data_IF_935138254295
#
_entry.id   IF_935138254295
#
_cell.length_a   1.000
_cell.length_b   1.000
_cell.length_c   1.000
_cell.angle_alpha   90.00
_cell.angle_beta   90.00
_cell.angle_gamma   90.00
#
_symmetry.space_group_name_H-M   'P 1'
#
loop_
_entity.id
_entity.type
_entity.pdbx_description
1 polymer ?
#
# COMPACT_ATOMS: atom_id res chain seq x y z
N UNK A 1 19.38 56.11 40.22
CA UNK A 1 17.70 55.64 39.52
C UNK A 1 18.18 54.60 39.39
N UNK A 2 17.30 53.19 40.26
CA UNK A 2 17.29 52.03 39.80
C UNK A 2 15.19 51.58 39.79
N UNK A 3 15.19 51.50 38.80
CA UNK A 3 14.06 50.54 38.70
C UNK A 3 13.43 48.89 39.54
N UNK A 4 13.37 49.17 40.32
CA UNK A 4 12.62 47.61 40.60
C UNK A 4 11.35 47.00 39.72
N UNK A 5 12.00 45.83 39.23
CA UNK A 5 11.08 44.68 38.85
C UNK A 5 10.38 43.54 39.43
N UNK A 6 9.73 43.99 39.81
CA UNK A 6 8.72 42.92 41.42
C UNK A 6 8.44 41.96 39.94
N UNK A 7 9.16 40.76 40.13
CA UNK A 7 8.96 39.43 39.23
C UNK A 7 7.43 38.97 40.35
N UNK A 8 6.39 38.66 39.59
CA UNK A 8 4.92 38.64 40.12
C UNK A 8 5.41 36.95 39.82
N UNK A 9 4.71 36.47 41.20
CA UNK A 9 4.97 35.03 41.02
C UNK A 9 3.85 34.21 40.07
N UNK A 10 4.29 33.51 39.03
CA UNK A 10 2.75 32.49 38.36
C UNK A 10 1.85 32.03 39.35
N UNK A 11 0.63 32.23 38.87
CA UNK A 11 -0.26 31.79 39.94
C UNK A 11 -0.51 30.38 39.38
N UNK A 12 -1.07 30.33 41.01
CA UNK A 12 -0.80 28.67 41.24
C UNK A 12 -2.21 28.28 39.96
N UNK A 13 -1.99 27.68 38.76
CA UNK A 13 -3.50 27.17 37.94
C UNK A 13 -4.00 26.38 38.65
N UNK A 14 -4.94 26.31 38.68
CA UNK A 14 -6.09 25.70 39.76
C UNK A 14 -6.20 24.49 39.50
N UNK A 15 -6.54 23.50 40.08
CA UNK A 15 -6.31 21.60 40.04
C UNK A 15 -7.58 21.78 39.26
N UNK A 16 -7.34 21.20 37.98
CA UNK A 16 -8.37 20.53 36.92
C UNK A 16 -8.48 19.11 37.06
N UNK A 17 -9.35 18.76 38.06
CA UNK A 17 -9.21 17.29 38.27
C UNK A 17 -10.39 16.49 37.36
N UNK A 18 -11.16 17.66 36.61
CA UNK A 18 -12.00 17.14 35.70
C UNK A 18 -11.44 17.12 34.33
N UNK A 19 -10.99 16.23 33.89
CA UNK A 19 -10.54 15.78 32.87
C UNK A 19 -8.95 14.92 32.46
N UNK A 20 -8.61 14.51 33.68
CA UNK A 20 -7.84 13.10 33.88
C UNK A 20 -8.55 11.86 33.22
N UNK A 21 -7.55 11.10 32.50
CA UNK A 21 -8.28 9.72 31.92
C UNK A 21 -7.13 9.14 32.11
N UNK A 22 -7.25 7.22 32.11
CA UNK A 22 -6.46 6.45 32.42
C UNK A 22 -5.98 5.86 30.53
N UNK A 23 -4.70 6.25 30.23
CA UNK A 23 -3.85 5.67 29.21
C UNK A 23 -3.27 4.51 29.19
N UNK A 24 -3.34 3.15 28.81
CA UNK A 24 -2.88 1.90 28.57
C UNK A 24 -1.99 2.00 27.51
N UNK A 25 -0.81 1.82 28.08
CA UNK A 25 1.04 1.66 26.55
C UNK A 25 0.86 0.59 26.64
N UNK A 26 1.19 -0.39 25.76
CA UNK A 26 1.50 -1.45 25.66
C UNK A 26 3.46 -0.74 25.27
N UNK A 27 4.43 -1.93 25.78
CA UNK A 27 5.50 -1.40 26.05
C UNK A 27 6.46 -1.46 24.73
N UNK A 28 7.08 -0.58 24.47
CA UNK A 28 7.95 -0.52 22.79
C UNK A 28 7.19 -0.07 21.56
N UNK A 29 5.91 0.32 21.97
CA UNK A 29 4.90 1.19 21.21
C UNK A 29 6.20 2.23 20.80
N UNK A 30 5.86 2.81 19.55
CA UNK A 30 6.64 4.01 18.70
C UNK A 30 5.74 5.04 18.89
N UNK A 31 6.37 6.28 18.36
CA UNK A 31 5.37 7.20 17.37
C UNK A 31 6.09 7.25 16.21
N UNK A 32 5.26 7.95 15.41
CA UNK A 32 5.39 8.15 13.96
C UNK A 32 7.13 8.61 13.68
N UNK A 33 7.71 8.94 14.74
CA UNK A 33 9.59 9.56 14.52
C UNK A 33 10.36 8.45 15.14
N UNK A 34 9.66 7.27 15.70
CA UNK A 34 10.45 6.04 15.98
C UNK A 34 10.57 5.82 17.39
N UNK A 35 10.17 7.25 18.58
CA UNK A 35 10.62 7.48 19.29
C UNK A 35 9.85 6.41 20.62
N UNK A 36 10.83 5.66 21.37
CA UNK A 36 9.58 5.00 22.73
C UNK A 36 9.15 5.48 23.57
N UNK A 37 9.53 7.33 24.07
CA UNK A 37 9.47 7.75 25.30
C UNK A 37 8.84 8.86 24.83
N UNK A 38 7.78 8.63 24.16
CA UNK A 38 7.11 9.93 23.19
C UNK A 38 5.88 10.35 24.66
N UNK A 39 5.73 9.27 25.80
CA UNK A 39 5.08 9.89 26.68
C UNK A 39 5.64 10.69 27.70
N UNK A 40 7.00 11.03 27.74
CA UNK A 40 7.56 12.13 28.48
C UNK A 40 7.29 13.49 27.88
N UNK A 41 7.00 13.64 26.36
CA UNK A 41 6.73 14.97 26.04
C UNK A 41 5.17 15.67 26.40
N UNK A 42 4.22 15.03 27.41
CA UNK A 42 3.12 15.02 27.83
C UNK A 42 3.48 15.31 29.43
N UNK A 43 2.51 16.02 30.05
CA UNK A 43 2.13 15.69 31.25
C UNK A 43 1.22 14.63 31.82
N UNK A 44 2.07 13.31 32.23
CA UNK A 44 1.52 12.42 32.26
C UNK A 44 2.35 11.93 33.94
N UNK A 45 1.27 10.96 34.48
CA UNK A 45 1.69 10.40 35.96
C UNK A 45 1.20 8.52 35.70
N UNK A 46 2.68 8.02 35.99
CA UNK A 46 2.43 6.84 36.12
C UNK A 46 1.96 5.97 37.10
N UNK A 47 0.74 5.09 36.72
CA UNK A 47 0.27 4.37 37.78
C UNK A 47 0.76 3.05 38.15
N UNK A 48 1.52 2.47 37.25
CA UNK A 48 1.84 1.00 37.10
C UNK A 48 1.75 0.42 36.01
N UNK A 49 1.47 -1.36 36.17
CA UNK A 49 1.45 -1.97 35.05
C UNK A 49 -0.18 -2.82 35.06
N UNK A 50 -0.79 -2.27 34.28
CA UNK A 50 -1.91 -3.92 33.99
C UNK A 50 -2.36 -4.87 33.08
N UNK A 51 -2.98 -5.50 32.92
CA UNK A 51 -3.02 -6.49 31.68
C UNK A 51 -4.59 -6.20 31.03
N UNK A 52 -4.89 -6.17 29.84
CA UNK A 52 -6.11 -5.68 28.93
C UNK A 52 -6.19 -7.18 28.09
N UNK A 53 -7.30 -7.59 28.70
CA UNK A 53 -7.54 -8.81 28.03
C UNK A 53 -8.31 -8.38 26.48
N UNK A 54 -7.93 -9.47 25.66
CA UNK A 54 -8.72 -9.68 24.48
C UNK A 54 -7.78 -8.93 23.25
N UNK A 55 -6.74 -8.78 23.80
CA UNK A 55 -5.76 -8.03 22.37
C UNK A 55 -4.88 -9.39 22.60
N UNK A 56 -3.56 -9.17 21.67
CA UNK A 56 -2.19 -9.87 21.43
C UNK A 56 -1.59 -9.07 20.97
N UNK A 57 -0.42 -9.38 21.21
CA UNK A 57 1.17 -8.56 20.24
C UNK A 57 0.84 -8.64 18.92
N UNK A 58 1.04 -7.92 18.42
CA UNK A 58 1.30 -7.58 16.48
C UNK A 58 3.04 -8.75 16.26
N UNK A 59 2.48 -9.53 15.08
CA UNK A 59 3.60 -10.15 14.66
C UNK A 59 4.60 -9.52 14.09
N UNK A 60 5.41 -9.25 13.66
CA UNK A 60 6.65 -8.26 12.69
C UNK A 60 7.52 -7.10 12.97
N UNK A 61 7.32 -6.36 12.26
CA UNK A 61 8.63 -5.31 12.28
C UNK A 61 7.69 -3.89 13.21
N UNK A 62 6.37 -4.38 13.13
CA UNK A 62 5.74 -3.15 14.00
C UNK A 62 5.28 -3.85 15.30
N UNK A 63 5.81 -2.46 16.51
CA UNK A 63 5.67 -3.26 18.19
C UNK A 63 4.06 -2.19 17.84
N UNK A 64 3.37 -3.44 18.52
CA UNK A 64 1.84 -3.09 18.87
C UNK A 64 1.14 -3.78 19.22
N UNK A 65 -0.23 -3.43 19.41
CA UNK A 65 -1.08 -5.04 19.57
C UNK A 65 -2.52 -4.68 19.27
N UNK A 66 -3.29 -5.36 19.00
CA UNK A 66 -4.69 -6.23 17.81
C UNK A 66 -5.08 -7.08 18.91
N UNK A 67 -6.74 -6.75 18.13
CA UNK A 67 -7.91 -7.50 19.18
C UNK A 67 -7.46 -8.66 18.21
N UNK A 68 -8.13 -9.69 19.94
CA UNK A 68 -7.80 -11.05 19.78
C UNK A 68 -8.83 -11.99 20.23
N UNK A 69 -8.80 -13.31 20.44
CA UNK A 69 -9.96 -13.88 21.52
C UNK A 69 -9.61 -13.48 22.88
N UNK A 70 -11.16 -13.75 23.88
CA UNK A 70 -11.04 -12.70 25.04
C UNK A 70 -10.16 -13.48 26.08
N UNK A 71 -9.47 -14.64 25.51
CA UNK A 71 -8.24 -15.52 26.27
C UNK A 71 -7.20 -14.89 26.09
N UNK A 72 -6.43 -14.07 25.80
CA UNK A 72 -5.56 -13.36 25.10
C UNK A 72 -5.25 -11.95 25.82
N UNK A 73 -4.13 -12.29 26.65
CA UNK A 73 -4.11 -10.60 28.37
C UNK A 73 -2.69 -10.10 27.51
N UNK A 74 -2.19 -8.86 27.14
CA UNK A 74 -1.36 -8.41 27.26
C UNK A 74 -0.67 -7.40 28.40
N UNK A 75 0.43 -7.51 29.04
CA UNK A 75 0.62 -6.32 30.03
C UNK A 75 1.23 -5.29 29.25
N UNK A 76 0.97 -4.31 30.20
CA UNK A 76 1.28 -2.85 29.47
C UNK A 76 1.63 -1.94 30.74
N UNK A 77 2.11 -0.77 30.44
CA UNK A 77 1.87 0.77 31.54
C UNK A 77 1.16 1.71 31.70
N UNK A 78 0.06 1.71 32.60
CA UNK A 78 -0.68 2.84 33.01
C UNK A 78 0.04 3.91 33.59
N UNK A 79 -0.73 5.15 32.53
CA UNK A 79 -0.80 6.45 32.84
C UNK A 79 -1.81 7.59 33.11
N UNK A 80 -1.84 7.95 34.31
CA UNK A 80 -2.98 8.83 34.35
C UNK A 80 -2.25 10.66 33.56
N UNK A 81 -3.33 10.67 32.61
CA UNK A 81 -2.89 11.75 31.67
C UNK A 81 -4.33 12.80 31.50
N UNK A 82 -3.64 14.17 30.83
CA UNK A 82 -5.22 14.83 31.19
C UNK A 82 -5.89 14.53 29.23
N UNK A 83 -7.31 14.59 29.31
CA UNK A 83 -7.94 14.09 27.88
C UNK A 83 -7.22 15.26 26.85
N UNK A 84 -6.33 16.42 26.59
CA UNK A 84 -6.27 16.85 25.75
C UNK A 84 -4.78 16.61 25.28
N UNK A 85 -3.97 15.84 26.08
CA UNK A 85 -2.38 15.47 25.97
C UNK A 85 -2.71 14.22 25.39
N UNK A 86 -3.73 13.80 25.53
CA UNK A 86 -4.10 12.08 24.59
C UNK A 86 -4.90 12.49 22.96
N UNK A 87 -4.91 13.70 22.99
CA UNK A 87 -5.81 14.65 21.63
C UNK A 87 -4.25 14.66 20.68
N UNK A 88 -3.22 15.53 21.26
CA UNK A 88 -2.11 15.66 20.87
C UNK A 88 -0.87 14.32 20.80
N UNK A 89 -1.49 13.20 21.58
CA UNK A 89 -0.74 11.94 21.07
C UNK A 89 -1.24 11.20 19.70
N UNK A 90 -2.51 11.72 19.47
CA UNK A 90 -3.25 11.40 18.27
C UNK A 90 -2.76 11.40 16.79
N UNK A 91 -1.60 12.81 17.20
CA UNK A 91 -1.23 13.72 16.06
C UNK A 91 0.30 12.67 15.79
N UNK A 92 1.04 12.50 17.15
CA UNK A 92 2.30 11.57 16.97
C UNK A 92 2.22 10.48 16.72
N UNK A 93 1.10 9.58 16.94
CA UNK A 93 1.13 8.39 16.02
C UNK A 93 0.82 8.01 14.82
N UNK A 94 1.40 6.87 14.34
CA UNK A 94 1.40 6.27 13.24
C UNK A 94 -0.32 6.12 12.40
N UNK A 95 -0.59 6.75 11.71
CA UNK A 95 -1.92 6.44 11.29
C UNK A 95 -2.98 5.26 11.38
N UNK A 96 -1.92 3.94 11.53
CA UNK A 96 -2.14 2.56 11.59
C UNK A 96 -2.52 2.48 13.00
N UNK A 97 -1.75 3.37 14.21
CA UNK A 97 -2.74 3.19 15.49
C UNK A 97 -3.85 3.94 15.66
N UNK A 98 -5.03 3.05 16.34
CA UNK A 98 -5.80 3.68 16.60
C UNK A 98 -6.59 3.93 17.98
N UNK A 99 -6.69 4.86 18.52
CA UNK A 99 -7.85 5.42 19.89
C UNK A 99 -8.47 4.49 20.15
N UNK A 100 -8.69 3.28 21.00
CA UNK A 100 -10.06 2.98 21.61
C UNK A 100 -10.11 3.18 22.64
N UNK A 101 -11.32 3.07 23.32
CA UNK A 101 -11.99 3.00 25.08
C UNK A 101 -12.00 1.20 25.50
N UNK A 102 -11.55 0.83 26.04
CA UNK A 102 -11.07 -0.37 26.86
C UNK A 102 -11.54 -0.37 28.40
N UNK A 103 -11.83 -1.36 29.02
CA UNK A 103 -11.53 -2.46 30.32
C UNK A 103 -10.53 -3.00 30.97
N UNK A 104 -9.71 -2.56 31.38
CA UNK A 104 -8.65 -3.28 31.81
C UNK A 104 -9.34 -4.49 32.89
N UNK A 105 -8.29 -6.15 33.07
CA UNK A 105 -8.51 -6.35 33.97
C UNK A 105 -9.28 -6.62 34.99
N UNK A 106 -8.56 -5.61 35.78
CA UNK A 106 -9.35 -4.79 36.84
C UNK A 106 -10.68 -4.40 36.87
N UNK A 107 -11.04 -3.83 35.58
CA UNK A 107 -12.20 -3.00 35.61
C UNK A 107 -12.23 -1.68 35.41
N UNK A 108 -11.28 -1.18 35.34
CA UNK A 108 -10.95 -0.15 35.04
C UNK A 108 -10.85 0.34 33.54
N UNK A 109 -11.35 1.68 33.34
CA UNK A 109 -11.80 2.38 31.97
C UNK A 109 -10.77 2.81 31.88
N UNK A 110 -10.01 2.80 30.10
CA UNK A 110 -8.94 3.26 30.25
C UNK A 110 -8.90 3.48 27.88
N UNK A 111 -7.88 4.65 27.96
CA UNK A 111 -7.76 4.47 26.40
C UNK A 111 -6.37 3.26 26.31
N UNK A 112 -6.39 3.25 25.01
CA UNK A 112 -5.59 2.59 24.11
C UNK A 112 -5.42 2.82 22.86
N UNK A 113 -3.82 2.47 22.32
CA UNK A 113 -3.52 2.92 21.11
C UNK A 113 -3.54 1.27 20.19
N UNK A 114 -4.30 1.02 19.75
CA UNK A 114 -4.12 -0.37 19.08
C UNK A 114 -3.65 -0.15 17.40
N UNK A 115 -3.02 -1.19 16.87
CA UNK A 115 -2.75 -1.91 16.01
C UNK A 115 -3.66 -1.75 14.76
N UNK A 116 -4.37 -1.04 14.17
CA UNK A 116 -5.84 -1.49 12.87
C UNK A 116 -4.79 -0.54 11.58
N UNK A 117 -4.10 -1.40 11.14
CA UNK A 117 -3.71 -1.31 9.97
C UNK A 117 -4.50 -0.55 9.05
N UNK A 118 -4.89 0.07 8.30
CA UNK A 118 -6.19 0.66 7.77
C UNK A 118 -5.91 -0.73 6.75
N UNK A 119 -7.36 -0.95 6.84
CA UNK A 119 -7.69 -2.84 5.33
C UNK A 119 -7.56 -2.63 4.12
N UNK A 120 -6.90 -0.95 3.86
CA UNK A 120 -6.69 -0.63 2.51
C UNK A 120 -5.09 -0.67 2.47
N UNK A 121 -4.65 -0.44 3.67
CA UNK A 121 -2.63 -0.46 3.88
C UNK A 121 -2.48 -1.91 4.26
N UNK A 122 -3.25 -2.83 4.87
CA UNK A 122 -2.85 -4.15 5.42
C UNK A 122 -2.83 -5.07 3.99
N UNK A 123 -3.39 -4.68 3.00
CA UNK A 123 -3.10 -5.01 1.94
C UNK A 123 -1.68 -5.11 1.42
N UNK A 124 -1.09 -3.99 1.50
CA UNK A 124 0.62 -3.51 1.06
C UNK A 124 1.02 -4.38 2.27
N UNK A 125 0.71 -4.10 3.65
CA UNK A 125 2.04 -4.67 4.39
C UNK A 125 2.21 -6.29 4.44
N UNK A 126 1.18 -7.13 4.02
CA UNK A 126 0.90 -8.55 3.82
C UNK A 126 1.89 -8.65 2.58
N UNK A 127 2.08 -7.72 1.94
CA UNK A 127 3.42 -8.50 0.77
C UNK A 127 4.77 -7.83 1.17
N UNK A 128 4.80 -6.97 1.69
CA UNK A 128 6.10 -6.51 2.43
C UNK A 128 6.77 -7.36 3.18
N UNK A 129 5.77 -7.45 4.25
CA UNK A 129 6.00 -9.08 5.12
C UNK A 129 7.06 -10.32 4.49
N UNK A 130 5.75 -10.73 3.39
CA UNK A 130 5.41 -12.02 2.39
C UNK A 130 7.07 -11.92 1.72
N UNK A 131 7.59 -10.72 1.48
CA UNK A 131 8.90 -10.40 0.37
C UNK A 131 10.21 -10.62 1.31
N UNK A 132 9.78 -9.66 2.79
CA UNK A 132 10.86 -9.78 3.44
C UNK A 132 11.36 -11.37 3.76
N UNK A 133 10.03 -12.21 4.07
CA UNK A 133 10.17 -13.69 4.16
C UNK A 133 10.75 -14.55 3.22
N UNK A 134 10.52 -14.52 1.56
CA UNK A 134 10.94 -14.46 0.91
C UNK A 134 12.49 -14.11 0.29
N UNK A 135 12.95 -12.87 0.55
CA UNK A 135 14.31 -12.36 0.69
C UNK A 135 14.75 -12.75 1.30
N UNK A 136 14.87 -13.48 2.69
CA UNK A 136 15.77 -14.20 3.41
C UNK A 136 15.84 -15.67 3.03
N UNK A 137 15.40 -16.26 2.37
CA UNK A 137 15.66 -17.16 1.47
C UNK A 137 16.38 -17.35 0.43
N UNK A 138 16.32 -16.18 -0.50
CA UNK A 138 17.42 -16.02 -1.48
C UNK A 138 18.68 -15.50 -1.55
N UNK A 139 19.19 -15.29 -0.61
CA UNK A 139 20.57 -14.88 -0.01
C UNK A 139 21.22 -15.87 -0.62
N UNK A 140 21.62 -15.96 -1.78
CA UNK A 140 23.05 -15.94 -2.44
C UNK A 140 23.27 -15.12 -3.81
N UNK A 141 23.83 -14.07 -3.76
CA UNK A 141 24.96 -13.80 -4.69
C UNK A 141 24.65 -12.90 -5.96
N UNK A 142 24.10 -11.98 -5.40
CA UNK A 142 24.41 -10.63 -6.91
C UNK A 142 24.69 -9.00 -6.10
N UNK A 143 25.95 -8.76 -6.68
CA UNK A 143 26.70 -7.79 -6.43
C UNK A 143 26.06 -6.23 -6.43
N UNK A 144 24.89 -6.43 -8.14
CA UNK A 144 24.56 -5.51 -7.82
C UNK A 144 23.14 -5.24 -6.66
N UNK A 145 22.63 -6.33 -6.30
CA UNK A 145 21.96 -5.93 -5.10
C UNK A 145 22.36 -4.59 -3.95
N UNK A 146 23.55 -5.12 -3.38
CA UNK A 146 24.24 -4.10 -2.47
C UNK A 146 24.05 -2.71 -2.71
N UNK A 147 23.92 -2.25 -3.69
CA UNK A 147 23.20 -0.46 -4.37
C UNK A 147 21.64 -0.73 -4.38
N UNK A 148 21.03 -1.60 -4.23
CA UNK A 148 19.91 -1.87 -3.92
C UNK A 148 18.78 -1.29 -2.07
N UNK A 149 19.92 -2.03 -1.99
CA UNK A 149 20.01 -2.07 -0.10
C UNK A 149 20.09 -0.91 0.89
N UNK A 150 20.53 -0.12 0.48
CA UNK A 150 20.98 1.66 1.19
C UNK A 150 20.30 2.18 0.90
N UNK A 151 18.86 2.47 0.36
CA UNK A 151 17.76 2.93 0.53
C UNK A 151 16.36 2.52 1.07
N UNK A 152 16.07 1.53 1.06
CA UNK A 152 15.16 0.38 1.64
C UNK A 152 14.75 0.81 2.87
N UNK A 153 15.89 1.26 3.80
CA UNK A 153 15.89 1.67 5.32
C UNK A 153 14.48 2.79 5.64
N UNK A 154 14.16 3.49 4.46
CA UNK A 154 13.53 5.13 4.81
C UNK A 154 11.83 4.40 4.15
N UNK A 155 11.41 3.41 3.97
CA UNK A 155 9.70 3.28 4.22
C UNK A 155 9.25 3.65 3.20
N UNK A 156 9.59 3.36 2.06
CA UNK A 156 9.18 4.35 0.72
C UNK A 156 8.98 2.40 0.04
N UNK A 157 7.61 2.53 0.32
CA UNK A 157 7.33 1.39 -1.59
C UNK A 157 7.80 2.20 -2.59
N UNK A 158 8.92 1.59 -3.21
CA UNK A 158 9.31 2.00 -3.83
C UNK A 158 9.05 1.30 -5.21
N UNK A 159 8.61 2.67 -6.10
CA UNK A 159 8.09 2.41 -7.56
C UNK A 159 9.48 2.33 -8.34
N UNK A 160 9.89 1.42 -9.85
CA UNK A 160 10.70 1.08 -10.45
C UNK A 160 10.32 1.53 -11.67
N UNK A 161 10.96 2.54 -11.99
CA UNK A 161 11.19 3.28 -13.41
C UNK A 161 11.84 1.96 -14.45
N UNK A 162 10.83 1.94 -15.01
CA UNK A 162 11.20 0.44 -16.26
C UNK A 162 11.65 1.47 -17.41
N UNK A 163 12.38 1.39 -18.30
CA UNK A 163 12.98 2.09 -19.41
C UNK A 163 13.20 1.72 -20.65
N UNK A 164 12.48 0.10 -20.82
CA UNK A 164 12.02 -0.47 -21.98
C UNK A 164 10.79 -1.57 -21.44
N UNK A 165 10.01 -1.87 -22.60
CA UNK A 165 8.72 -3.17 -22.07
C UNK A 165 9.83 -4.53 -22.44
N UNK A 166 11.57 -4.55 -22.77
CA UNK A 166 12.04 -6.02 -23.12
C UNK A 166 12.51 -6.02 -21.56
N UNK A 167 13.14 -4.52 -20.91
CA UNK A 167 12.93 -4.71 -19.42
C UNK A 167 11.92 -5.02 -18.42
N UNK A 168 11.24 -4.65 -18.35
CA UNK A 168 9.70 -5.02 -17.97
C UNK A 168 9.32 -6.57 -18.53
N UNK A 169 9.46 -7.44 -19.87
CA UNK A 169 9.62 -8.58 -19.49
C UNK A 169 10.20 -9.38 -19.17
N UNK A 170 11.48 -9.20 -18.66
CA UNK A 170 12.80 -9.51 -17.65
C UNK A 170 12.41 -9.66 -16.45
N UNK A 171 12.13 -8.57 -15.89
CA UNK A 171 11.63 -8.65 -15.05
C UNK A 171 10.32 -9.21 -14.29
N UNK A 172 9.64 -9.07 -15.16
CA UNK A 172 8.12 -9.85 -14.33
C UNK A 172 8.51 -11.63 -14.08
N UNK A 173 10.23 -11.93 -15.59
CA UNK A 173 10.16 -13.20 -15.82
C UNK A 173 10.99 -13.64 -14.67
N UNK A 174 12.09 -12.65 -13.94
CA UNK A 174 13.04 -12.58 -13.03
C UNK A 174 12.65 -12.53 -11.53
N UNK A 175 11.29 -11.69 -11.57
CA UNK A 175 10.72 -11.66 -10.34
C UNK A 175 9.14 -11.82 -10.45
N UNK A 176 8.77 -13.00 -10.16
CA UNK A 176 7.80 -13.88 -10.14
C UNK A 176 6.34 -12.84 -9.12
N UNK A 177 7.17 -12.32 -8.09
CA UNK A 177 6.27 -11.88 -6.60
C UNK A 177 5.60 -10.56 -6.97
N UNK A 178 5.77 -10.05 -8.17
CA UNK A 178 5.03 -8.78 -8.73
C UNK A 178 3.40 -8.67 -8.46
N UNK A 179 2.72 -7.25 -8.40
CA UNK A 179 1.28 -7.32 -7.84
C UNK A 179 0.88 -6.25 -8.98
N UNK A 180 -0.48 -6.90 -9.54
CA UNK A 180 -1.09 -6.88 -10.46
C UNK A 180 -2.42 -6.50 -9.34
N UNK A 181 -3.21 -4.83 -9.85
CA UNK A 181 -3.93 -4.76 -9.77
C UNK A 181 -4.90 -4.48 -10.59
N UNK A 182 -5.99 -5.17 -10.42
CA UNK A 182 -7.27 -5.61 -11.44
C UNK A 182 -8.38 -4.06 -11.43
N UNK A 183 -8.47 -3.26 -12.13
CA UNK A 183 -9.07 -1.81 -12.15
C UNK A 183 -10.56 -2.18 -12.86
N UNK A 184 -10.33 -2.84 -14.00
CA UNK A 184 -11.74 -3.17 -14.95
C UNK A 184 -11.64 -4.74 -14.88
N UNK A 185 -12.38 -5.64 -14.29
CA UNK A 185 -12.77 -6.88 -14.15
C UNK A 185 -13.31 -7.11 -15.84
N UNK A 186 -12.98 -8.69 -16.06
CA UNK A 186 -14.24 -8.29 -17.45
C UNK A 186 -16.04 -8.48 -17.39
N UNK A 187 -16.53 -7.66 -18.62
CA UNK A 187 -17.61 -7.13 -18.56
C UNK A 187 -17.66 -5.57 -17.82
N UNK A 188 -17.09 -5.01 -17.82
CA UNK A 188 -16.79 -3.37 -17.20
C UNK A 188 -16.67 -3.04 -18.51
N UNK A 189 -16.51 -1.35 -18.33
CA UNK A 189 -16.45 -0.59 -19.30
C UNK A 189 -15.36 0.22 -19.13
N UNK A 190 -14.41 0.39 -20.33
CA UNK A 190 -13.31 0.90 -20.35
C UNK A 190 -13.16 2.06 -21.56
N UNK A 191 -12.46 2.93 -21.06
CA UNK A 191 -12.05 3.74 -22.41
C UNK A 191 -10.44 3.73 -22.56
N UNK A 192 -10.57 3.73 -24.05
CA UNK A 192 -8.97 3.81 -24.81
C UNK A 192 -8.42 5.03 -25.43
N UNK A 193 -8.58 5.86 -24.93
CA UNK A 193 -8.41 7.35 -25.87
C UNK A 193 -9.11 8.12 -26.59
N UNK A 194 -10.30 7.10 -27.28
CA UNK A 194 -11.28 7.33 -27.89
C UNK A 194 -12.36 8.06 -27.05
N UNK A 195 -13.89 8.33 -27.70
CA UNK A 195 -14.81 8.84 -26.90
C UNK A 195 -15.47 7.78 -26.28
N UNK A 196 -15.83 6.93 -26.84
CA UNK A 196 -17.00 5.38 -26.37
C UNK A 196 -16.29 4.68 -25.33
N UNK A 197 -16.73 4.42 -24.70
CA UNK A 197 -16.62 3.12 -23.72
C UNK A 197 -16.91 2.19 -24.23
N UNK A 198 -15.85 0.99 -23.83
CA UNK A 198 -16.01 -0.63 -24.57
C UNK A 198 -16.23 -1.45 -23.58
N UNK A 199 -17.03 -2.43 -23.47
CA UNK A 199 -17.53 -3.42 -22.66
C UNK A 199 -16.18 -4.67 -23.05
N UNK A 200 -15.07 -4.82 -22.12
CA UNK A 200 -14.27 -5.72 -21.91
C UNK A 200 -14.48 -7.17 -21.88
N UNK A 201 -13.67 -7.72 -22.76
CA UNK A 201 -14.27 -9.02 -22.74
C UNK A 201 -12.59 -9.95 -22.39
N UNK A 202 -12.31 -9.21 -21.39
CA UNK A 202 -10.95 -9.72 -20.03
C UNK A 202 -10.80 -8.40 -19.03
N UNK A 203 -10.07 -9.57 -18.40
CA UNK A 203 -9.58 -8.73 -16.87
C UNK A 203 -8.67 -7.44 -17.61
N UNK A 204 -8.82 -5.97 -16.80
CA UNK A 204 -7.96 -5.36 -17.02
C UNK A 204 -7.36 -4.80 -15.64
N UNK A 205 -6.00 -4.49 -15.76
CA UNK A 205 -5.53 -3.55 -14.21
C UNK A 205 -3.78 -3.09 -14.72
N UNK A 206 -3.25 -2.88 -13.66
CA UNK A 206 -1.64 -2.93 -14.10
C UNK A 206 -1.18 -3.42 -13.05
N UNK A 207 0.52 -3.03 -13.21
CA UNK A 207 1.41 -3.37 -12.41
C UNK A 207 1.75 -1.64 -11.80
N UNK A 208 1.25 -1.68 -10.43
CA UNK A 208 1.19 -0.20 -10.06
C UNK A 208 2.60 0.01 -9.28
N UNK A 209 3.69 -0.74 -9.12
CA UNK A 209 5.06 -0.42 -8.47
C UNK A 209 5.65 -0.86 -10.05
N UNK A 210 5.60 -0.85 -11.14
CA UNK A 210 6.28 -0.80 -12.09
C UNK A 210 5.92 0.50 -12.98
N UNK A 211 6.68 1.59 -13.23
CA UNK A 211 6.05 2.93 -13.27
C UNK A 211 6.92 2.66 -15.19
N UNK A 212 5.53 3.11 -16.05
CA UNK A 212 5.75 3.56 -17.25
C UNK A 212 6.32 4.75 -17.72
N UNK A 213 7.41 4.62 -18.07
CA UNK A 213 7.67 6.28 -18.53
C UNK A 213 6.80 6.93 -19.70
N UNK A 214 6.37 6.29 -20.56
CA UNK A 214 5.45 7.07 -21.31
C UNK A 214 4.31 8.08 -20.70
N UNK A 215 4.23 7.37 -19.46
CA UNK A 215 3.10 8.10 -19.10
C UNK A 215 3.17 8.47 -16.87
N UNK A 216 3.87 8.72 -16.87
CA UNK A 216 4.54 8.36 -15.14
C UNK A 216 3.50 7.28 -14.74
N UNK A 217 2.94 6.20 -14.76
CA UNK A 217 1.82 5.43 -14.37
C UNK A 217 2.33 4.15 -14.43
N UNK A 218 1.16 2.74 -13.71
CA UNK A 218 1.69 1.50 -13.76
C UNK A 218 1.71 1.16 -14.79
N UNK A 219 2.60 -0.15 -15.58
CA UNK A 219 2.22 -0.59 -16.76
C UNK A 219 0.87 -1.35 -17.03
N UNK A 220 0.10 -0.83 -17.87
CA UNK A 220 -1.29 -1.54 -17.97
C UNK A 220 -1.33 -3.30 -18.55
N UNK A 221 -2.20 -4.01 -17.86
CA UNK A 221 -2.29 -5.20 -18.21
C UNK A 221 -3.66 -5.75 -18.41
N UNK A 222 -3.66 -6.81 -19.58
CA UNK A 222 -4.87 -7.40 -19.84
C UNK A 222 -4.62 -9.24 -19.49
N UNK A 223 -5.21 -9.57 -18.79
CA UNK A 223 -5.34 -11.11 -18.55
C UNK A 223 -6.44 -11.93 -19.84
N UNK A 224 -6.06 -12.89 -20.37
CA UNK A 224 -6.54 -13.34 -21.27
C UNK A 224 -7.61 -13.86 -21.08
N UNK A 225 -8.97 -13.78 -21.86
CA UNK A 225 -10.69 -13.88 -21.73
C UNK A 225 -10.81 -15.44 -20.64
N UNK A 226 -10.33 -15.99 -21.06
CA UNK A 226 -9.92 -17.93 -20.15
C UNK A 226 -9.83 -17.70 -19.28
N UNK A 227 -8.69 -16.97 -18.49
CA UNK A 227 -8.45 -16.93 -17.01
C UNK A 227 -9.29 -15.35 -16.21
N UNK A 228 -9.75 -15.01 -16.43
CA UNK A 228 -10.51 -13.98 -16.64
C UNK A 228 -11.81 -13.89 -15.45
N UNK A 229 -12.11 -12.90 -15.09
CA UNK A 229 -13.03 -13.12 -13.82
C UNK A 229 -12.77 -14.40 -12.26
N UNK A 230 -11.21 -14.74 -13.09
CA UNK A 230 -10.96 -16.00 -11.87
C UNK A 230 -10.10 -15.53 -10.86
N UNK A 231 -9.89 -13.96 -10.55
CA UNK A 231 -8.87 -13.63 -9.94
C UNK A 231 -9.79 -12.18 -8.79
N UNK A 232 -8.96 -11.81 -7.43
CA UNK A 232 -9.14 -11.24 -6.56
C UNK A 232 -9.04 -9.70 -7.05
N UNK A 233 -9.41 -8.85 -6.65
CA UNK A 233 -8.85 -7.30 -7.32
C UNK A 233 -7.27 -6.95 -7.32
N UNK A 234 -6.22 -7.73 -6.42
CA UNK A 234 -5.10 -7.49 -5.92
C UNK A 234 -4.70 -9.34 -6.39
N UNK A 235 -3.64 -9.24 -7.15
CA UNK A 235 -3.01 -10.66 -7.88
C UNK A 235 -1.79 -10.37 -7.45
N UNK A 236 -1.38 -11.95 -7.25
CA UNK A 236 0.58 -11.82 -7.17
C UNK A 236 0.93 -12.59 -8.33
N UNK A 237 1.53 -12.16 -9.18
CA UNK A 237 1.85 -13.35 -10.77
C UNK A 237 2.34 -14.21 -10.29
N UNK A 238 3.49 -14.50 -9.20
CA UNK A 238 4.05 -15.67 -9.08
C UNK A 238 3.17 -16.94 -8.11
N UNK A 239 1.77 -16.64 -7.98
CA UNK A 239 1.26 -17.71 -7.39
C UNK A 239 -0.32 -18.00 -8.23
N UNK A 240 -0.02 -17.12 -9.65
CA UNK A 240 -1.13 -17.42 -10.60
C UNK A 240 -0.86 -18.16 -11.98
N UNK A 241 0.66 -17.92 -11.84
CA UNK A 241 2.01 -18.19 -13.26
C UNK A 241 1.40 -16.97 -14.21
N UNK A 242 1.15 -15.79 -13.84
CA UNK A 242 0.91 -15.00 -15.18
C UNK A 242 2.32 -14.41 -15.85
N UNK A 243 2.38 -14.95 -16.78
CA UNK A 243 3.27 -14.63 -17.75
C UNK A 243 2.71 -14.05 -18.93
N UNK A 244 3.96 -12.74 -19.47
CA UNK A 244 3.59 -11.93 -20.53
C UNK A 244 3.56 -12.86 -22.07
N UNK A 245 2.81 -12.75 -22.55
CA UNK A 245 2.46 -13.75 -23.99
C UNK A 245 2.11 -13.02 -25.27
N UNK A 246 1.45 -11.77 -24.95
CA UNK A 246 1.94 -10.31 -26.05
C UNK A 246 1.28 -8.93 -25.37
N UNK A 247 1.25 -8.73 -26.65
CA UNK A 247 1.14 -6.89 -26.22
C UNK A 247 -0.04 -6.71 -27.31
N UNK A 248 -0.46 -5.78 -27.07
CA UNK A 248 -1.44 -4.46 -27.45
C UNK A 248 -0.34 -2.92 -27.32
N UNK A 249 0.18 -2.89 -29.01
CA UNK A 249 0.86 -1.93 -28.85
C UNK A 249 0.15 -0.84 -29.54
N UNK A 250 0.39 0.17 -29.03
CA UNK A 250 0.13 2.01 -29.04
C UNK A 250 0.47 2.05 -30.88
N UNK A 251 -0.92 3.24 -30.96
CA UNK A 251 -0.54 3.25 -32.67
C UNK A 251 0.25 4.71 -32.04
N UNK A 252 2.01 5.07 -32.89
CA UNK A 252 2.51 6.13 -32.70
C UNK A 252 2.41 6.99 -33.73
N UNK A 253 1.50 6.65 -34.93
CA UNK A 253 1.18 7.51 -36.28
C UNK A 253 0.89 9.25 -35.34
N UNK A 254 0.84 10.15 -35.33
CA UNK A 254 0.83 11.29 -35.01
C UNK A 254 0.14 12.49 -35.57
N UNK A 255 -0.05 12.08 -36.94
CA UNK A 255 -1.29 11.91 -37.74
C UNK A 255 -2.14 11.31 -37.66
N UNK A 256 -3.11 10.08 -37.20
CA UNK A 256 -3.78 9.68 -36.66
C UNK A 256 -4.34 10.10 -35.32
N UNK A 257 -3.40 10.14 -33.91
CA UNK A 257 -4.07 10.93 -33.22
C UNK A 257 -4.16 12.57 -33.10
N UNK A 258 -3.70 13.41 -34.20
CA UNK A 258 -4.27 14.79 -34.90
C UNK A 258 -5.46 14.78 -34.99
N UNK A 259 -6.04 13.72 -36.12
CA UNK A 259 -7.35 13.64 -36.98
C UNK A 259 -8.23 13.31 -35.97
N UNK A 260 -7.64 12.51 -35.28
CA UNK A 260 -8.90 11.37 -34.22
C UNK A 260 -9.34 12.34 -33.00
N UNK A 261 -8.34 13.19 -32.46
CA UNK A 261 -8.80 13.99 -31.05
C UNK A 261 -8.72 15.43 -31.56
N UNK A 262 -8.43 15.85 -32.88
CA UNK A 262 -8.64 17.15 -33.36
C UNK A 262 -7.20 18.03 -32.38
N UNK A 263 -6.11 17.22 -32.72
CA UNK A 263 -5.42 17.74 -32.15
C UNK A 263 -4.91 18.40 -30.75
N UNK A 264 -5.74 17.72 -29.99
CA UNK A 264 -5.71 17.50 -28.61
C UNK A 264 -4.70 16.95 -28.01
N UNK A 265 -4.20 15.42 -28.62
CA UNK A 265 -3.79 14.98 -28.05
C UNK A 265 -2.65 14.27 -28.81
N UNK A 266 -1.37 13.55 -28.14
CA UNK A 266 -0.16 13.18 -28.85
C UNK A 266 -0.14 11.72 -28.91
N UNK A 267 0.26 10.84 -29.70
CA UNK A 267 0.38 9.65 -29.21
C UNK A 267 1.03 9.08 -27.97
N UNK A 268 0.59 8.33 -27.04
CA UNK A 268 1.54 7.95 -25.90
C UNK A 268 2.32 6.77 -26.44
N UNK A 269 3.29 7.20 -27.07
CA UNK A 269 4.54 6.03 -27.10
C UNK A 269 5.14 5.69 -26.44
N UNK A 270 5.17 4.14 -26.25
CA UNK A 270 5.70 2.70 -25.18
C UNK A 270 4.41 2.87 -24.22
N UNK A 271 3.72 3.39 -24.42
CA UNK A 271 2.00 2.60 -23.23
C UNK A 271 1.66 1.38 -23.49
N UNK A 272 2.28 0.95 -24.20
CA UNK A 272 1.63 -0.52 -24.74
C UNK A 272 1.23 -1.20 -23.44
N UNK A 273 -0.29 -2.22 -24.07
CA UNK A 273 -0.36 -3.09 -22.71
C UNK A 273 -0.18 -4.81 -23.25
N UNK A 274 0.32 -5.26 -22.11
CA UNK A 274 0.73 -6.15 -21.90
C UNK A 274 -0.40 -7.20 -21.61
N UNK A 275 -0.26 -8.28 -22.64
CA UNK A 275 -1.55 -9.75 -22.02
C UNK A 275 -0.16 -10.67 -21.38
N UNK A 276 -1.15 -11.04 -20.51
CA UNK A 276 -0.67 -11.90 -19.11
C UNK A 276 -1.94 -13.39 -19.54
N UNK A 277 -0.91 -14.46 -19.36
CA UNK A 277 -1.51 -16.09 -19.31
C UNK A 277 -1.00 -16.68 -18.56
N UNK A 278 -2.23 -17.56 -17.64
CA UNK A 278 -1.55 -18.89 -17.01
C UNK A 278 -0.26 -19.15 -17.11
N UNK A 279 0.51 -19.89 -17.05
CA UNK A 279 1.54 -20.62 -17.36
C UNK A 279 2.34 -20.15 -18.80
N UNK A 280 2.03 -19.38 -19.29
CA UNK A 280 2.01 -18.47 -20.61
C UNK A 280 1.48 -19.17 -21.65
N UNK A 281 0.29 -20.18 -21.06
CA UNK A 281 -0.16 -20.34 -22.19
C UNK A 281 -1.80 -19.49 -22.51
N UNK A 282 -2.16 -19.45 -23.87
CA UNK A 282 -3.91 -18.84 -24.24
C UNK A 282 -4.79 -19.89 -24.81
N UNK A 283 -5.49 -19.55 -25.19
CA UNK A 283 -6.45 -20.28 -26.27
C UNK A 283 -6.11 -19.55 -27.49
N UNK A 284 -6.94 -20.17 -28.88
CA UNK A 284 -6.94 -19.78 -30.07
C UNK A 284 -8.32 -18.45 -29.51
N UNK A 285 -9.32 -18.96 -28.98
CA UNK A 285 -10.11 -18.16 -28.41
C UNK A 285 -9.98 -16.63 -27.76
N UNK A 286 -8.67 -16.62 -27.03
CA UNK A 286 -8.56 -15.62 -26.29
C UNK A 286 -7.62 -15.11 -27.14
N UNK A 287 -6.94 -15.53 -28.15
CA UNK A 287 -6.28 -14.62 -29.02
C UNK A 287 -7.48 -13.82 -30.19
N UNK A 288 -8.71 -14.22 -30.53
CA UNK A 288 -9.21 -13.92 -31.41
C UNK A 288 -10.11 -12.89 -30.79
N UNK A 289 -10.47 -12.88 -29.47
CA UNK A 289 -11.15 -12.44 -28.73
C UNK A 289 -10.58 -10.82 -28.64
N UNK A 290 -9.27 -11.24 -27.86
CA UNK A 290 -8.78 -9.75 -28.10
C UNK A 290 -7.97 -9.12 -29.23
N UNK A 291 -8.01 -9.57 -30.19
CA UNK A 291 -7.68 -8.82 -31.44
C UNK A 291 -9.52 -8.38 -32.00
N UNK A 292 -10.51 -9.13 -32.39
CA UNK A 292 -11.39 -8.71 -32.31
C UNK A 292 -11.54 -7.34 -31.55
N UNK A 293 -11.26 -7.47 -30.11
CA UNK A 293 -11.50 -6.49 -29.16
C UNK A 293 -11.15 -4.89 -29.67
N UNK A 294 -9.46 -5.37 -29.86
CA UNK A 294 -8.43 -4.15 -30.47
C UNK A 294 -8.68 -3.62 -31.60
N UNK A 295 -8.48 -4.63 -32.91
CA UNK A 295 -9.02 -4.10 -34.59
C UNK A 295 -9.91 -2.96 -34.62
N UNK A 296 -10.53 -2.53 -34.54
CA UNK A 296 -11.65 -1.51 -34.53
C UNK A 296 -10.45 -0.50 -33.92
N UNK A 297 -10.16 -0.45 -32.47
CA UNK A 297 -8.98 1.15 -31.77
C UNK A 297 -7.81 1.75 -33.03
N UNK A 298 -8.25 2.58 -33.32
CA UNK A 298 -7.56 3.18 -34.48
C UNK A 298 -6.61 3.51 -32.79
N UNK A 299 -6.58 3.64 -31.78
CA UNK A 299 -5.29 3.76 -31.15
C UNK A 299 -4.22 2.92 -30.78
N UNK A 300 -4.51 1.48 -31.27
CA UNK A 300 -3.83 0.60 -31.31
C UNK A 300 -3.44 -0.36 -32.53
N UNK A 301 -1.65 -0.70 -32.58
CA UNK A 301 -1.77 -1.72 -33.59
C UNK A 301 -2.30 -2.66 -33.47
N UNK A 302 -1.65 -3.85 -34.41
CA UNK A 302 -2.27 -5.33 -34.47
C UNK A 302 -1.36 -5.81 -33.24
N UNK A 303 -2.01 -6.54 -32.37
CA UNK A 303 -1.72 -7.38 -31.52
C UNK A 303 -0.37 -8.18 -31.64
N UNK A 304 0.62 -8.33 -31.38
CA UNK A 304 1.44 -8.94 -30.96
C UNK A 304 1.68 -10.07 -29.64
N UNK A 305 1.75 -11.32 -30.20
CA UNK A 305 1.78 -12.52 -29.62
C UNK A 305 3.25 -13.09 -29.63
N UNK A 306 3.96 -14.13 -28.77
CA UNK A 306 4.60 -14.10 -28.11
C UNK A 306 4.81 -15.86 -28.28
#
# INVERSE_FOLDING_TARGET
MGRDITLTRPKKRKSISSGLRTLFLYRGIKDKDGNEDFISDIDSEYLGTAKLPGYRQTSGDVVGITEAGEKDLIDGDIYKVRYYDILNLDSKMLKDYKRKSVKLEDGTDSYVYIYEPNKIFMEKDSRYMMLYRLLKISSAENFNFKKKIKKTAQGQTESYDIESLDELIDLINEDKAQLIFLDNPMGSYKKFGGNKKLKLPFDYGEYSELINPADDMGWDIIIVPSASGKYGKTITADKNDLIPVGLAPVNDSEADWEENTNGKKKPPVGNDKIILAPDGKYLDSDAKEIESFFKDLWQFKEIKWY
#
